data_IF_634613097651
#
_entry.id   IF_634613097651
#
_cell.length_a   1.000
_cell.length_b   1.000
_cell.length_c   1.000
_cell.angle_alpha   90.00
_cell.angle_beta   90.00
_cell.angle_gamma   90.00
#
_symmetry.space_group_name_H-M   'P 1'
#
loop_
_entity.id
_entity.type
_entity.pdbx_description
1 polymer ?
#
# COMPACT_ATOMS: atom_id res chain seq x y z
N UNK A 1 -6.97 9.45 -2.28
CA UNK A 1 -7.07 9.52 -0.88
C UNK A 1 -5.06 8.52 -0.28
N UNK A 2 -4.96 9.08 0.38
CA UNK A 2 -3.65 7.89 1.00
C UNK A 2 -3.69 7.05 1.72
N UNK A 3 -2.89 5.74 0.87
CA UNK A 3 -2.42 4.74 1.51
C UNK A 3 -1.36 4.25 2.00
N UNK A 4 -1.02 3.96 2.90
CA UNK A 4 -0.26 2.39 3.08
C UNK A 4 -0.02 0.97 3.06
N UNK A 5 0.35 0.74 2.11
CA UNK A 5 0.40 -0.63 1.98
C UNK A 5 1.69 -1.40 2.01
N UNK A 6 1.63 -2.63 3.27
CA UNK A 6 2.60 -3.26 3.35
C UNK A 6 2.41 -4.87 3.53
N UNK A 7 3.45 -5.81 2.80
CA UNK A 7 3.21 -6.96 3.07
C UNK A 7 4.74 -7.75 3.14
N UNK A 8 4.87 -9.34 3.26
CA UNK A 8 6.28 -9.55 3.07
C UNK A 8 7.17 -9.56 1.83
N UNK A 9 8.00 -9.28 2.01
CA UNK A 9 8.95 -9.09 0.79
C UNK A 9 9.05 -10.21 -0.24
N UNK A 10 8.58 -11.24 -0.06
CA UNK A 10 8.55 -12.31 -0.91
C UNK A 10 7.12 -11.75 -2.15
N UNK A 11 5.85 -11.29 -1.07
CA UNK A 11 5.04 -10.77 -2.12
C UNK A 11 5.03 -9.56 -2.82
N UNK A 12 5.65 -8.65 -1.43
CA UNK A 12 5.87 -7.33 -2.39
C UNK A 12 6.75 -7.57 -3.81
N UNK A 13 7.90 -8.31 -3.49
CA UNK A 13 8.55 -8.51 -5.20
C UNK A 13 7.64 -9.29 -6.22
N UNK A 14 6.58 -9.47 -6.09
CA UNK A 14 5.47 -10.17 -7.12
C UNK A 14 4.58 -9.21 -7.37
N UNK A 15 4.07 -8.54 -6.60
CA UNK A 15 3.17 -8.09 -6.47
C UNK A 15 2.79 -6.28 -6.74
N UNK A 16 4.26 -6.04 -6.53
CA UNK A 16 4.87 -4.48 -6.35
C UNK A 16 4.45 -3.43 -7.36
N UNK A 17 4.60 -4.44 -8.98
CA UNK A 17 4.30 -3.31 -10.13
C UNK A 17 2.51 -3.68 -10.38
N UNK A 18 1.81 -4.47 -10.15
CA UNK A 18 0.37 -4.53 -9.89
C UNK A 18 -0.04 -3.03 -8.84
N UNK A 19 0.47 -3.39 -8.15
CA UNK A 19 0.05 -2.10 -6.58
C UNK A 19 0.53 -0.47 -7.01
N UNK A 20 1.76 -0.36 -7.62
CA UNK A 20 2.17 0.60 -7.97
C UNK A 20 1.64 0.92 -9.33
N UNK A 21 0.92 -0.06 -10.49
CA UNK A 21 0.09 0.48 -11.19
C UNK A 21 -1.26 0.93 -11.04
N UNK A 22 -1.99 0.46 -10.14
CA UNK A 22 -3.37 1.00 -9.53
C UNK A 22 -3.27 2.19 -8.83
N UNK A 23 -1.62 2.70 -8.29
CA UNK A 23 -1.88 4.08 -7.79
C UNK A 23 -2.23 5.49 -8.80
N UNK A 24 -1.95 6.49 -8.43
CA UNK A 24 -2.33 7.68 -8.94
C UNK A 24 -0.80 8.38 -8.48
N UNK A 25 -0.06 8.21 -7.67
CA UNK A 25 1.16 8.71 -7.39
C UNK A 25 1.75 7.47 -6.22
N UNK A 26 3.05 7.52 -6.42
CA UNK A 26 3.85 6.80 -5.29
C UNK A 26 4.53 7.89 -4.25
N UNK A 27 4.69 7.56 -3.08
CA UNK A 27 5.20 8.47 -2.25
C UNK A 27 6.31 8.18 -1.55
N UNK A 28 6.65 6.64 -1.12
CA UNK A 28 7.62 6.43 -0.64
C UNK A 28 7.37 4.70 -0.91
N UNK A 29 8.46 4.25 -1.29
CA UNK A 29 8.35 2.94 -1.59
C UNK A 29 10.09 2.38 -1.37
N UNK A 30 9.92 1.65 -0.05
CA UNK A 30 10.64 1.20 0.90
C UNK A 30 11.02 -0.40 0.98
N UNK A 31 11.77 -1.02 0.19
CA UNK A 31 12.09 -2.67 -0.13
C UNK A 31 13.09 -3.30 1.40
N UNK A 32 12.44 -3.26 2.23
CA UNK A 32 13.32 -3.71 4.02
C UNK A 32 13.70 -5.26 3.78
N UNK A 33 13.88 -6.15 4.48
CA UNK A 33 14.52 -7.24 4.81
C UNK A 33 13.86 -8.34 4.93
N UNK A 34 12.29 -7.97 5.52
CA UNK A 34 11.45 -9.17 5.79
C UNK A 34 10.44 -8.75 4.92
N UNK A 35 9.50 -7.15 5.20
CA UNK A 35 8.31 -6.53 4.87
C UNK A 35 8.27 -5.68 3.67
N UNK A 36 8.16 -5.03 2.59
CA UNK A 36 8.02 -4.09 1.55
C UNK A 36 6.82 -3.31 2.18
N UNK A 37 7.08 -2.10 2.44
CA UNK A 37 6.06 -1.15 2.56
C UNK A 37 6.15 0.44 1.92
N UNK A 38 4.64 0.59 1.20
CA UNK A 38 4.77 1.40 0.07
C UNK A 38 3.52 2.49 0.52
N UNK A 39 3.78 3.78 0.63
CA UNK A 39 3.14 4.73 0.47
C UNK A 39 2.59 5.46 -0.46
N UNK A 40 1.39 5.74 -1.13
CA UNK A 40 0.99 5.93 -2.20
C UNK A 40 -0.25 6.77 -2.04
N UNK A 41 -0.66 7.99 -3.09
CA UNK A 41 -1.90 8.26 -3.28
C UNK A 41 -3.08 7.43 -3.91
N UNK A 42 -3.80 6.95 -3.99
CA UNK A 42 -5.20 6.29 -4.59
C UNK A 42 -6.23 6.54 -4.99
N UNK A 43 -7.09 6.19 -5.77
CA UNK A 43 -8.36 6.65 -5.54
C UNK A 43 -9.05 5.63 -5.07
N UNK A 44 -10.19 6.36 -4.47
CA UNK A 44 -10.82 5.88 -3.16
C UNK A 44 -11.67 4.05 -4.05
N UNK A 45 -11.73 4.24 -5.31
CA UNK A 45 -12.70 2.92 -5.64
C UNK A 45 -11.54 1.66 -5.97
N UNK A 46 -10.31 2.20 -6.06
CA UNK A 46 -8.73 1.33 -5.83
C UNK A 46 -8.65 0.77 -4.11
N UNK A 47 -8.78 1.34 -3.50
CA UNK A 47 -8.82 0.89 -2.07
C UNK A 47 -9.65 -0.88 -1.87
N UNK A 48 -11.13 -0.98 -2.69
CA UNK A 48 -11.49 -2.75 -2.70
C UNK A 48 -10.75 -3.23 -3.29
N UNK A 49 -10.73 -2.81 -4.74
CA UNK A 49 -9.35 -3.37 -5.45
C UNK A 49 -8.13 -4.27 -4.55
N UNK A 50 -7.42 -3.39 -3.88
CA UNK A 50 -6.26 -3.20 -3.65
C UNK A 50 -6.62 -4.38 -2.32
N UNK A 51 -7.58 -4.10 -1.56
CA UNK A 51 -7.57 -5.18 -0.40
C UNK A 51 -8.08 -6.50 -0.70
N UNK A 52 -8.85 -6.82 -1.79
CA UNK A 52 -9.56 -8.07 -1.88
C UNK A 52 -8.13 -8.48 -2.38
N UNK A 53 -6.92 -8.08 -3.46
CA UNK A 53 -6.01 -8.34 -4.11
C UNK A 53 -4.75 -8.62 -2.83
N UNK A 54 -5.04 -7.99 -1.65
CA UNK A 54 -3.61 -8.29 -0.31
C UNK A 54 -4.67 -9.53 0.06
N UNK A 55 -5.84 -9.71 -0.05
CA UNK A 55 -5.90 -10.82 0.96
C UNK A 55 -6.24 -12.18 0.08
N UNK A 56 -6.24 -12.07 -1.49
CA UNK A 56 -6.15 -13.27 -2.40
C UNK A 56 -4.91 -13.80 -2.25
N UNK A 57 -3.87 -12.59 -2.87
CA UNK A 57 -2.47 -12.94 -3.54
C UNK A 57 -1.46 -13.10 -1.76
N UNK A 58 -1.68 -12.47 -0.95
CA UNK A 58 -0.96 -12.36 0.26
C UNK A 58 -1.40 -13.69 1.17
N UNK A 59 -1.91 -13.87 1.04
CA UNK A 59 -2.90 -15.18 2.41
C UNK A 59 -3.25 -14.52 3.43
N UNK A 60 -3.78 -13.11 3.47
CA UNK A 60 -3.92 -12.44 4.75
C UNK A 60 -3.00 -11.61 5.40
N UNK A 61 -1.55 -11.69 4.91
CA UNK A 61 -0.81 -10.84 5.51
C UNK A 61 -0.25 -9.48 5.39
N UNK A 62 -0.91 -9.36 3.69
CA UNK A 62 -0.87 -8.00 3.21
C UNK A 62 -1.29 -7.11 3.82
N UNK A 63 -1.42 -5.87 3.92
CA UNK A 63 -2.36 -4.72 5.06
C UNK A 63 -2.31 -3.68 4.70
N UNK A 64 -3.83 -3.03 4.34
CA UNK A 64 -3.38 -1.51 3.65
C UNK A 64 -4.45 -0.62 5.08
N UNK A 65 -3.69 0.81 5.02
CA UNK A 65 -4.03 1.39 5.77
C UNK A 65 -4.35 2.73 5.55
N UNK A 66 -5.35 3.23 5.58
CA UNK A 66 -5.52 4.61 5.26
C UNK A 66 -5.21 5.92 6.29
N UNK A 67 -4.18 6.53 5.34
CA UNK A 67 -3.13 7.70 5.93
C UNK A 67 -4.16 8.88 6.01
N UNK A 68 -5.26 8.88 7.26
CA UNK A 68 -6.07 10.37 7.57
C UNK A 68 -4.59 11.44 7.28
N UNK A 69 -4.86 12.52 6.65
CA UNK A 69 -4.08 13.56 6.74
C UNK A 69 -4.73 14.11 8.31
N UNK A 70 -3.44 13.76 9.61
CA UNK A 70 -3.53 14.91 10.51
C UNK A 70 -2.63 15.97 10.36
N UNK A 71 -3.30 17.08 10.02
CA UNK A 71 -2.82 18.09 9.33
C UNK A 71 -2.36 18.67 10.86
N UNK A 72 -0.99 18.11 11.39
CA UNK A 72 -0.31 19.20 12.58
C UNK A 72 -0.79 20.10 12.35
N UNK A 73 -1.76 21.00 13.16
CA UNK A 73 -2.10 21.84 13.62
C UNK A 73 -0.55 22.62 14.73
N UNK A 74 0.50 23.39 13.41
CA UNK A 74 1.48 23.94 13.76
C UNK A 74 1.10 25.13 14.75
N UNK A 75 1.00 24.70 15.80
CA UNK A 75 1.61 26.36 17.21
C UNK A 75 2.67 26.65 16.99
#
# INVERSE_FOLDING_TARGET
MRVRVTMPVNDGKRLREQIVEGAEKVEGDEMGQEEWEVVMLIDPGQFRVMNELLQKECKGKGRIETMSFAATASS
#
